data_IF_744283587758
#
_entry.id   IF_744283587758
#
_cell.length_a   1.000
_cell.length_b   1.000
_cell.length_c   1.000
_cell.angle_alpha   90.00
_cell.angle_beta   90.00
_cell.angle_gamma   90.00
#
_symmetry.space_group_name_H-M   'P 1'
#
loop_
_entity.id
_entity.type
_entity.pdbx_description
1 polymer ?
#
# COMPACT_ATOMS: atom_id res chain seq x y z
N UNK A 1 30.77 -8.48 23.09
CA UNK A 1 30.17 -7.97 21.82
C UNK A 1 29.63 -6.74 22.18
N UNK A 2 30.25 -4.99 22.09
CA UNK A 2 29.02 -4.09 22.76
C UNK A 2 28.11 -3.80 21.44
N UNK A 3 26.38 -3.59 22.35
CA UNK A 3 25.98 -3.41 20.65
C UNK A 3 25.96 -1.99 20.53
N UNK A 4 25.97 -1.49 19.19
CA UNK A 4 25.53 -0.20 18.54
C UNK A 4 24.94 0.13 19.33
N UNK A 5 25.03 1.76 20.32
CA UNK A 5 23.95 2.68 20.73
C UNK A 5 22.86 3.03 19.71
N UNK A 6 23.35 3.08 18.52
CA UNK A 6 22.35 3.26 17.69
C UNK A 6 20.92 2.10 17.17
N UNK A 7 21.69 0.90 17.19
CA UNK A 7 21.13 0.04 16.80
C UNK A 7 20.01 -0.76 18.36
N UNK A 8 20.58 0.14 19.79
CA UNK A 8 19.60 -0.55 20.75
C UNK A 8 18.62 0.68 20.69
N UNK A 9 18.99 1.99 20.52
CA UNK A 9 18.11 3.10 20.37
C UNK A 9 16.68 2.80 19.59
N UNK A 10 16.78 1.95 18.17
CA UNK A 10 16.03 1.60 17.41
C UNK A 10 15.11 0.43 17.71
N UNK A 11 15.88 -0.09 18.75
CA UNK A 11 15.56 -1.81 18.72
C UNK A 11 14.15 -1.25 19.90
N UNK A 12 14.40 -0.18 20.59
CA UNK A 12 13.81 -0.08 22.15
C UNK A 12 12.50 0.83 21.32
N UNK A 13 12.57 1.90 20.36
CA UNK A 13 11.74 2.42 19.53
C UNK A 13 10.92 1.49 18.93
N UNK A 14 10.89 -0.08 18.50
CA UNK A 14 10.15 -0.43 17.74
C UNK A 14 9.67 -1.16 19.17
N UNK A 15 10.29 -1.93 19.68
CA UNK A 15 9.16 -2.41 21.07
C UNK A 15 8.04 -1.04 21.40
N UNK A 16 8.47 0.38 21.91
CA UNK A 16 7.38 0.91 22.06
C UNK A 16 6.30 1.17 21.06
N UNK A 17 6.46 1.24 19.92
CA UNK A 17 5.79 0.82 19.10
C UNK A 17 4.83 0.02 18.78
N UNK A 18 4.91 -1.59 18.83
CA UNK A 18 4.41 -2.56 18.93
C UNK A 18 4.08 -2.82 19.51
N UNK A 19 4.44 -1.96 20.96
CA UNK A 19 3.31 -2.43 22.56
C UNK A 19 1.81 -1.06 22.51
N UNK A 20 2.64 -0.31 21.51
CA UNK A 20 1.30 0.65 20.90
C UNK A 20 0.41 0.15 20.23
N UNK A 21 0.80 -0.55 19.42
CA UNK A 21 -0.07 -2.02 18.65
C UNK A 21 -1.03 -2.13 18.70
N UNK A 22 -0.54 -3.33 20.22
CA UNK A 22 -1.21 -4.35 20.59
C UNK A 22 -2.56 -3.57 20.32
N UNK A 23 -3.41 -2.63 21.12
CA UNK A 23 -4.60 -2.54 20.82
C UNK A 23 -5.61 -2.43 19.74
N UNK A 24 -4.83 -2.10 18.91
CA UNK A 24 -5.51 -2.28 17.73
C UNK A 24 -5.68 -3.39 16.90
N UNK A 25 -4.65 -4.26 16.86
CA UNK A 25 -4.53 -5.80 16.45
C UNK A 25 -5.98 -6.91 16.66
N UNK A 26 -6.48 -6.19 17.58
CA UNK A 26 -7.88 -6.91 18.32
C UNK A 26 -8.83 -6.49 16.73
N UNK A 27 -8.73 -5.06 17.36
CA UNK A 27 -9.93 -4.12 16.04
C UNK A 27 -9.66 -4.60 14.70
N UNK A 28 -8.24 -4.63 14.32
CA UNK A 28 -8.22 -5.06 12.80
C UNK A 28 -8.56 -6.89 13.04
N UNK A 29 -8.03 -7.55 13.86
CA UNK A 29 -8.36 -8.54 13.35
C UNK A 29 -10.01 -8.95 12.92
N UNK A 30 -10.65 -7.98 14.07
CA UNK A 30 -12.19 -8.31 13.51
C UNK A 30 -12.92 -7.71 12.41
N UNK A 31 -12.04 -6.57 11.73
CA UNK A 31 -12.43 -5.83 10.49
C UNK A 31 -11.97 -6.74 9.50
N UNK A 32 -11.19 -7.87 9.61
CA UNK A 32 -10.47 -8.27 8.70
C UNK A 32 -11.67 -9.35 8.59
N UNK A 33 -11.80 -10.33 9.37
CA UNK A 33 -12.66 -11.38 9.65
C UNK A 33 -13.88 -11.05 8.51
N UNK A 34 -14.51 -9.72 8.43
CA UNK A 34 -15.78 -9.44 7.85
C UNK A 34 -15.59 -8.83 6.47
N UNK A 35 -14.41 -8.34 6.55
CA UNK A 35 -14.09 -7.02 4.98
C UNK A 35 -12.90 -8.61 4.43
N UNK A 36 -12.08 -8.80 4.71
CA UNK A 36 -10.81 -9.50 4.24
C UNK A 36 -10.21 -10.99 4.89
N UNK A 37 -11.54 -11.71 4.79
CA UNK A 37 -11.74 -12.88 5.35
C UNK A 37 -10.38 -13.85 4.47
N UNK A 38 -9.66 -13.77 3.30
CA UNK A 38 -8.74 -14.38 3.26
C UNK A 38 -7.37 -14.06 4.11
N UNK A 39 -7.24 -12.73 4.29
CA UNK A 39 -5.75 -11.91 5.00
C UNK A 39 -6.23 -11.80 6.47
N UNK A 40 -7.42 -12.06 7.14
CA UNK A 40 -7.86 -12.61 8.28
C UNK A 40 -6.35 -13.28 9.28
N UNK A 41 -5.36 -13.13 9.34
CA UNK A 41 -4.02 -13.75 10.33
C UNK A 41 -3.42 -12.92 10.85
N UNK A 42 -4.08 -11.77 11.57
CA UNK A 42 -3.41 -10.92 11.95
C UNK A 42 -2.67 -10.97 13.62
N UNK A 43 -4.75 -11.66 15.02
CA UNK A 43 -3.51 -12.04 16.03
C UNK A 43 -4.01 -13.53 16.16
N UNK A 44 -5.05 -13.43 15.28
CA UNK A 44 -5.40 -15.05 14.81
C UNK A 44 -4.51 -15.82 14.00
N UNK A 45 -3.97 -17.11 14.42
CA UNK A 45 -3.30 -17.92 13.11
C UNK A 45 -4.51 -19.28 12.61
N UNK A 46 -4.99 -19.05 11.45
CA UNK A 46 -5.60 -19.88 10.66
C UNK A 46 -4.28 -21.03 10.31
N UNK A 47 -4.96 -22.51 10.10
CA UNK A 47 -3.93 -23.40 9.79
C UNK A 47 -4.54 -23.82 8.40
N UNK A 48 -4.18 -24.69 7.29
CA UNK A 48 -4.24 -25.32 5.95
C UNK A 48 -5.94 -26.15 6.39
N UNK A 49 -7.03 -25.88 5.94
CA UNK A 49 -8.28 -26.29 5.70
C UNK A 49 -8.85 -25.78 6.78
N UNK A 50 -8.86 -24.24 7.43
CA UNK A 50 -9.93 -24.17 8.33
C UNK A 50 -10.64 -22.97 7.85
N UNK A 51 -12.09 -22.89 7.93
CA UNK A 51 -12.96 -22.31 7.54
C UNK A 51 -12.71 -20.50 7.73
N UNK A 52 -12.56 -19.68 6.80
CA UNK A 52 -12.50 -18.40 7.54
C UNK A 52 -13.61 -17.28 6.88
N UNK A 53 -15.03 -17.79 6.76
CA UNK A 53 -16.18 -17.29 6.64
C UNK A 53 -17.09 -17.71 7.21
N UNK A 54 -16.67 -18.51 8.58
CA UNK A 54 -18.08 -19.14 9.70
C UNK A 54 -18.94 -17.81 9.96
N UNK A 55 -18.45 -16.71 10.31
CA UNK A 55 -19.04 -15.66 10.86
C UNK A 55 -19.31 -14.70 9.84
N UNK A 56 -19.57 -15.20 8.60
CA UNK A 56 -20.29 -14.12 6.80
C UNK A 56 -21.49 -15.00 6.88
N UNK A 57 -21.80 -14.17 7.28
CA UNK A 57 -23.48 -14.60 6.75
C UNK A 57 -24.12 -14.11 5.59
N UNK A 58 -23.31 -12.88 4.88
CA UNK A 58 -23.70 -12.13 3.76
C UNK A 58 -22.70 -11.49 3.02
N UNK A 59 -22.26 -11.33 2.15
CA UNK A 59 -21.24 -10.79 1.35
C UNK A 59 -21.15 -9.18 1.33
N UNK A 60 -22.03 -8.51 1.74
CA UNK A 60 -22.40 -6.80 1.82
C UNK A 60 -21.13 -6.24 1.97
N UNK A 61 -20.44 -6.67 3.36
CA UNK A 61 -18.86 -6.08 3.42
C UNK A 61 -17.55 -6.24 2.42
N UNK A 62 -17.81 -7.08 1.93
CA UNK A 62 -16.81 -7.75 1.21
C UNK A 62 -16.94 -6.91 0.21
N UNK A 63 -18.29 -7.00 -0.71
CA UNK A 63 -18.21 -6.71 -1.75
C UNK A 63 -18.46 -4.54 -2.04
N UNK A 64 -18.64 -4.53 -0.67
CA UNK A 64 -18.92 -2.71 -0.45
C UNK A 64 -17.47 -2.53 -0.41
N UNK A 65 -16.45 -2.96 0.01
CA UNK A 65 -14.94 -2.74 0.18
C UNK A 65 -14.30 -2.91 -1.02
N UNK A 66 -15.06 -3.69 -1.81
CA UNK A 66 -14.38 -4.21 -3.41
C UNK A 66 -14.70 -2.67 -4.47
N UNK A 67 -16.00 -2.87 -4.40
CA UNK A 67 -16.77 -1.45 -5.29
C UNK A 67 -16.27 0.11 -4.66
N UNK A 68 -15.69 0.35 -3.12
CA UNK A 68 -14.92 1.64 -3.05
C UNK A 68 -13.70 1.40 -2.83
N UNK A 69 -13.03 0.60 -3.04
CA UNK A 69 -11.24 -0.01 -3.80
C UNK A 69 -11.26 0.26 -5.48
N UNK A 70 -12.52 -0.42 -5.70
CA UNK A 70 -12.38 -0.10 -7.51
C UNK A 70 -12.35 1.09 -8.19
N UNK A 71 -13.26 1.94 -6.82
CA UNK A 71 -13.88 3.56 -7.66
C UNK A 71 -12.32 4.32 -7.24
N UNK A 72 -12.44 3.93 -6.14
CA UNK A 72 -10.89 4.92 -5.95
C UNK A 72 -9.63 4.41 -6.90
N UNK A 73 -9.13 3.75 -7.18
CA UNK A 73 -8.37 3.13 -8.12
C UNK A 73 -8.88 3.56 -9.50
N UNK A 74 -10.15 3.83 -9.80
CA UNK A 74 -10.50 4.37 -11.20
C UNK A 74 -10.27 5.89 -11.22
N UNK A 75 -10.71 6.58 -9.75
CA UNK A 75 -10.24 8.14 -9.80
C UNK A 75 -8.96 8.62 -9.45
N UNK A 76 -8.22 7.87 -8.86
CA UNK A 76 -6.88 8.28 -8.61
C UNK A 76 -5.60 7.92 -9.20
N UNK A 77 -5.67 7.15 -9.57
CA UNK A 77 -4.56 6.36 -10.12
C UNK A 77 -5.18 5.08 -11.83
N UNK A 78 -5.72 5.90 -12.35
CA UNK A 78 -6.40 5.52 -13.97
C UNK A 78 -5.27 5.32 -14.74
N UNK A 79 -5.44 4.16 -15.20
CA UNK A 79 -4.25 3.85 -16.18
C UNK A 79 -4.67 4.22 -17.80
N UNK A 80 -5.60 5.09 -17.93
CA UNK A 80 -5.80 5.50 -19.54
C UNK A 80 -5.50 7.03 -19.35
N UNK A 81 -5.28 8.09 -18.22
CA UNK A 81 -5.11 8.99 -18.17
C UNK A 81 -3.94 9.26 -17.25
N UNK A 82 -2.56 10.54 -17.60
CA UNK A 82 -2.11 10.87 -16.32
C UNK A 82 -2.43 11.12 -15.07
N UNK A 83 -1.96 10.75 -14.14
CA UNK A 83 -2.66 10.81 -12.79
C UNK A 83 -2.02 12.08 -11.94
N UNK A 84 -0.38 11.96 -12.38
CA UNK A 84 0.43 12.86 -11.65
C UNK A 84 1.08 13.77 -12.63
N UNK A 85 1.64 15.30 -12.13
CA UNK A 85 2.70 15.58 -12.92
C UNK A 85 3.74 16.27 -12.03
N UNK A 86 4.84 16.65 -12.81
CA UNK A 86 5.99 16.89 -11.98
C UNK A 86 6.14 18.64 -12.19
N UNK A 87 6.62 19.09 -11.30
CA UNK A 87 6.20 20.41 -11.60
C UNK A 87 7.88 21.08 -10.41
N UNK A 88 8.61 22.03 -10.66
CA UNK A 88 9.22 22.20 -9.96
C UNK A 88 8.86 23.21 -8.89
N UNK A 89 9.75 23.21 -7.54
CA UNK A 89 9.51 23.53 -6.61
C UNK A 89 9.73 25.18 -6.07
N UNK A 90 10.54 25.47 -7.11
CA UNK A 90 10.80 27.12 -7.49
C UNK A 90 10.09 27.34 -8.67
N UNK A 91 9.48 28.44 -8.45
CA UNK A 91 8.74 29.39 -9.60
C UNK A 91 9.82 29.88 -10.69
N UNK A 92 10.76 30.33 -10.26
CA UNK A 92 11.86 30.48 -11.45
C UNK A 92 12.08 29.78 -12.51
N UNK A 93 11.99 28.37 -12.21
CA UNK A 93 12.46 27.58 -12.70
C UNK A 93 11.15 26.92 -13.32
N UNK A 94 9.92 27.23 -12.87
CA UNK A 94 8.55 27.32 -13.59
C UNK A 94 8.26 27.76 -14.90
N UNK A 95 9.18 29.08 -14.60
CA UNK A 95 9.33 30.12 -15.95
C UNK A 95 9.79 29.48 -17.56
N UNK A 96 10.29 28.50 -16.93
CA UNK A 96 11.40 28.23 -18.08
C UNK A 96 10.64 27.09 -18.89
N UNK A 97 10.19 27.27 -20.16
CA UNK A 97 9.70 26.13 -21.20
C UNK A 97 10.67 24.99 -21.64
N UNK A 98 11.46 24.72 -21.14
CA UNK A 98 12.58 23.84 -21.89
C UNK A 98 12.21 22.66 -20.51
N UNK A 99 12.88 23.38 -19.48
CA UNK A 99 12.91 22.94 -18.46
C UNK A 99 10.63 22.13 -18.32
N UNK A 100 10.17 23.21 -18.29
CA UNK A 100 8.86 22.07 -18.35
C UNK A 100 8.63 20.45 -18.69
N UNK A 101 9.17 20.79 -20.17
CA UNK A 101 9.20 20.16 -21.43
C UNK A 101 10.06 18.86 -21.16
N UNK A 102 11.26 19.31 -20.27
CA UNK A 102 11.79 17.78 -19.81
C UNK A 102 11.02 17.52 -18.73
N UNK A 103 10.13 17.62 -17.62
CA UNK A 103 9.51 17.12 -16.76
C UNK A 103 8.12 16.57 -17.48
N UNK A 104 8.06 17.15 -18.27
CA UNK A 104 7.01 16.29 -18.71
C UNK A 104 7.00 15.05 -19.52
N UNK A 105 8.34 15.29 -20.21
CA UNK A 105 9.02 13.73 -20.28
C UNK A 105 9.24 12.63 -19.66
N UNK A 106 9.69 13.24 -18.38
CA UNK A 106 10.29 12.29 -17.24
C UNK A 106 8.73 11.60 -16.57
N UNK A 107 7.68 12.53 -16.68
CA UNK A 107 6.28 11.73 -16.26
C UNK A 107 6.52 11.18 -17.08
N UNK A 108 5.94 10.82 -18.49
CA UNK A 108 5.76 9.97 -19.56
C UNK A 108 6.63 8.99 -19.19
N UNK A 109 7.95 9.14 -19.19
CA UNK A 109 8.45 7.39 -18.98
C UNK A 109 8.37 7.03 -17.52
N UNK A 110 8.42 7.89 -16.96
CA UNK A 110 7.35 7.44 -15.00
C UNK A 110 6.19 6.29 -15.29
N UNK A 111 5.51 6.64 -16.15
CA UNK A 111 4.04 6.12 -16.25
C UNK A 111 4.05 5.26 -16.90
N UNK A 112 5.46 4.69 -18.40
CA UNK A 112 5.51 3.61 -18.93
C UNK A 112 6.23 2.26 -17.68
N UNK A 113 7.23 3.21 -17.07
CA UNK A 113 7.33 2.16 -16.10
C UNK A 113 6.71 1.70 -15.51
N UNK A 114 5.70 2.07 -14.14
CA UNK A 114 4.39 1.96 -13.76
C UNK A 114 3.56 0.92 -14.55
N UNK A 115 3.47 1.47 -16.01
CA UNK A 115 2.45 0.24 -16.87
C UNK A 115 3.39 -0.82 -17.04
N UNK A 116 4.37 -1.22 -16.98
CA UNK A 116 5.69 -2.21 -17.40
C UNK A 116 5.27 -3.08 -16.29
N UNK A 117 5.44 -2.40 -15.21
CA UNK A 117 5.85 -2.93 -13.53
C UNK A 117 4.18 -3.53 -12.85
N UNK A 118 4.50 -4.50 -11.74
CA UNK A 118 3.17 -4.45 -11.23
C UNK A 118 2.30 -3.61 -10.17
N UNK A 119 2.80 -2.47 -10.64
CA UNK A 119 2.44 -1.37 -9.70
C UNK A 119 0.62 -1.40 -9.66
N UNK A 120 -0.17 -1.56 -10.86
CA UNK A 120 -1.63 -1.42 -10.68
C UNK A 120 -2.59 -2.65 -10.06
N UNK A 121 -1.78 -3.46 -9.88
CA UNK A 121 -1.98 -4.46 -9.32
C UNK A 121 -1.53 -4.56 -7.63
N UNK A 122 -0.79 -3.89 -7.60
CA UNK A 122 -0.57 -3.83 -6.00
C UNK A 122 -1.20 -2.22 -5.47
N UNK A 123 -1.34 -1.03 -5.88
CA UNK A 123 -1.81 -0.06 -5.39
C UNK A 123 -3.23 -0.42 -5.21
N UNK A 124 -4.05 -1.42 -6.54
CA UNK A 124 -5.32 -2.01 -5.98
C UNK A 124 -5.30 -2.25 -4.29
N UNK A 125 -4.28 -3.14 -4.14
CA UNK A 125 -4.24 -4.25 -3.04
C UNK A 125 -3.92 -3.58 -1.98
N UNK A 126 -3.27 -2.02 -2.08
CA UNK A 126 -2.74 -0.92 -1.36
C UNK A 126 -4.36 -0.29 -1.08
N UNK A 127 -4.67 0.30 -2.05
CA UNK A 127 -6.30 0.39 -1.38
C UNK A 127 -6.98 -0.28 -0.72
N UNK A 128 -7.18 -1.64 -0.78
CA UNK A 128 -8.18 -2.35 -0.39
C UNK A 128 -7.68 -2.52 1.67
N UNK A 129 -6.74 -2.30 1.57
CA UNK A 129 -5.55 -2.31 2.94
C UNK A 129 -6.06 -1.02 3.66
N UNK A 130 -5.99 0.13 2.93
CA UNK A 130 -6.12 1.54 3.72
C UNK A 130 -7.58 1.19 3.65
N UNK A 131 -8.72 1.19 2.97
CA UNK A 131 -10.12 1.36 3.10
C UNK A 131 -10.56 0.24 4.85
N UNK A 132 -9.72 -0.60 4.47
CA UNK A 132 -10.47 -1.76 5.48
C UNK A 132 -9.27 -1.12 7.10
N UNK A 133 -8.69 -0.83 7.21
CA UNK A 133 -7.38 -0.89 8.50
C UNK A 133 -7.07 0.58 8.23
N UNK A 134 -7.58 1.80 7.60
CA UNK A 134 -7.34 3.21 7.79
C UNK A 134 -5.29 3.44 7.86
N UNK A 135 -4.68 2.52 7.40
CA UNK A 135 -3.23 2.46 6.86
C UNK A 135 -2.97 1.60 6.08
N UNK A 136 -1.84 1.20 5.09
CA UNK A 136 -0.88 0.63 4.17
C UNK A 136 0.42 0.98 3.96
N UNK A 137 0.80 0.11 3.62
CA UNK A 137 2.37 0.75 3.28
C UNK A 137 2.79 -0.31 1.67
N UNK A 138 3.62 0.43 0.92
CA UNK A 138 4.20 -0.62 -0.22
C UNK A 138 5.72 -0.24 -0.41
N UNK A 139 5.94 -1.23 -0.54
CA UNK A 139 7.30 -1.60 -0.70
C UNK A 139 7.82 -1.34 -1.85
N UNK A 140 9.01 -0.74 -2.56
CA UNK A 140 9.26 -0.72 -3.70
C UNK A 140 10.76 -0.92 -4.18
N UNK A 141 11.07 -2.06 -4.88
CA UNK A 141 12.17 -2.17 -5.29
C UNK A 141 12.92 -1.83 -6.81
N UNK A 142 14.23 -2.10 -6.69
CA UNK A 142 14.52 -2.25 -8.16
C UNK A 142 14.20 -3.44 -8.95
N UNK A 143 14.13 -3.49 -10.24
CA UNK A 143 13.93 -4.92 -10.67
C UNK A 143 14.58 -4.97 -11.80
N UNK A 144 15.26 -5.59 -12.29
CA UNK A 144 16.17 -6.00 -13.36
C UNK A 144 15.07 -6.47 -14.63
N UNK A 145 14.02 -7.04 -14.62
CA UNK A 145 13.36 -7.18 -15.77
C UNK A 145 12.25 -6.12 -15.84
N UNK A 146 11.78 -5.37 -14.98
CA UNK A 146 10.88 -4.54 -14.26
C UNK A 146 10.73 -3.43 -14.86
N UNK A 147 12.51 -3.05 -14.45
CA UNK A 147 12.50 -1.60 -13.58
C UNK A 147 12.58 -1.22 -12.64
N UNK A 148 11.43 -1.54 -11.65
CA UNK A 148 10.95 -1.24 -10.55
C UNK A 148 9.72 -2.48 -10.08
N UNK A 149 9.81 -2.94 -8.90
CA UNK A 149 8.79 -3.72 -8.21
C UNK A 149 8.19 -3.53 -7.27
N UNK A 150 7.24 -3.66 -6.85
CA UNK A 150 6.30 -2.78 -5.98
C UNK A 150 5.57 -4.45 -5.13
N UNK A 151 5.52 -4.11 -3.72
CA UNK A 151 4.80 -5.13 -2.86
C UNK A 151 4.01 -3.86 -1.74
N UNK A 152 2.74 -4.51 -1.81
CA UNK A 152 1.84 -3.93 -0.63
C UNK A 152 2.49 -4.88 0.49
N UNK A 153 2.59 -4.22 1.61
CA UNK A 153 2.88 -5.02 2.82
C UNK A 153 1.44 -5.09 3.73
N UNK A 154 0.95 -6.26 3.79
CA UNK A 154 -0.47 -6.52 4.71
C UNK A 154 -0.05 -6.31 6.42
N UNK A 155 -0.87 -5.43 7.00
CA UNK A 155 -0.96 -5.07 8.66
C UNK A 155 -0.34 -5.82 9.45
N UNK A 156 -0.40 -7.10 8.87
CA UNK A 156 0.22 -8.60 10.06
C UNK A 156 1.55 -8.60 9.58
N UNK A 157 1.83 -8.27 8.57
CA UNK A 157 3.55 -7.91 8.33
C UNK A 157 4.50 -6.93 8.63
#
# INVERSE_FOLDING_TARGET
MAQDPKAKMVLERYKTLKAQRVTWEDHWQEIADYFLPRKANITEKHTKGDKRHDQIFDGTATHALELLASSLNGMLTNTISPWFVLKFRNQMAADNDAANEWLETCAKIMQQVFARSNFQQEIFELYHELLAFGTSAMFITDDVKDDLRFKTLHISE
#
